data_IF_653881441564
#
_entry.id   IF_653881441564
#
_cell.length_a   1.000
_cell.length_b   1.000
_cell.length_c   1.000
_cell.angle_alpha   90.00
_cell.angle_beta   90.00
_cell.angle_gamma   90.00
#
_symmetry.space_group_name_H-M   'P 1'
#
loop_
_entity.id
_entity.type
_entity.pdbx_description
1 polymer ?
#
# COMPACT_ATOMS: atom_id res chain seq x y z
N UNK A 1 59.63 -38.71 -35.71
CA UNK A 1 58.68 -38.52 -34.64
C UNK A 1 57.94 -36.78 -34.88
N UNK A 2 56.73 -36.78 -35.62
CA UNK A 2 56.68 -35.77 -35.66
C UNK A 2 55.32 -35.24 -35.01
N UNK A 3 55.73 -34.31 -34.42
CA UNK A 3 54.35 -33.91 -33.55
C UNK A 3 53.19 -33.29 -34.54
N UNK A 4 52.10 -33.62 -33.62
CA UNK A 4 50.77 -33.18 -34.72
C UNK A 4 50.01 -31.72 -34.51
N UNK A 5 50.12 -31.30 -35.67
CA UNK A 5 49.94 -29.92 -36.43
C UNK A 5 48.57 -29.49 -35.41
N UNK A 6 48.77 -28.27 -34.50
CA UNK A 6 48.00 -27.46 -33.72
C UNK A 6 46.47 -27.24 -33.92
N UNK A 7 47.08 -26.70 -35.54
CA UNK A 7 46.14 -26.94 -36.38
C UNK A 7 44.81 -27.79 -36.60
N UNK A 8 45.44 -29.12 -36.75
CA UNK A 8 44.44 -29.88 -36.47
C UNK A 8 43.80 -30.67 -35.03
N UNK A 9 44.37 -30.26 -34.33
CA UNK A 9 43.78 -30.40 -32.79
C UNK A 9 42.56 -29.47 -32.64
N UNK A 10 42.69 -28.49 -33.01
CA UNK A 10 41.55 -27.43 -33.19
C UNK A 10 40.72 -27.56 -34.35
N UNK A 11 41.00 -28.15 -35.30
CA UNK A 11 39.73 -28.19 -36.17
C UNK A 11 38.85 -29.41 -35.40
N UNK A 12 39.59 -30.66 -35.06
CA UNK A 12 39.06 -31.77 -34.44
C UNK A 12 37.99 -31.82 -33.30
N UNK A 13 38.23 -30.87 -32.24
CA UNK A 13 37.43 -29.60 -31.19
C UNK A 13 36.61 -28.87 -31.97
N UNK A 14 36.73 -28.65 -33.27
CA UNK A 14 35.08 -27.93 -33.63
C UNK A 14 34.70 -28.78 -34.23
N UNK A 15 35.08 -29.94 -34.94
CA UNK A 15 33.68 -30.66 -35.63
C UNK A 15 33.21 -32.04 -33.75
N UNK A 16 34.04 -32.01 -32.91
CA UNK A 16 33.67 -32.49 -31.63
C UNK A 16 32.32 -31.42 -31.10
N UNK A 17 32.25 -30.21 -31.08
CA UNK A 17 31.13 -29.27 -30.70
C UNK A 17 30.13 -29.10 -31.43
N UNK A 18 30.27 -29.95 -32.34
CA UNK A 18 28.84 -29.48 -34.10
C UNK A 18 28.07 -30.64 -33.82
N UNK A 19 28.61 -32.12 -33.67
CA UNK A 19 28.08 -33.33 -33.49
C UNK A 19 26.80 -33.03 -32.17
N UNK A 20 26.17 -32.73 -32.44
CA UNK A 20 24.34 -32.77 -31.83
C UNK A 20 24.65 -34.17 -31.50
N UNK A 21 24.83 -34.66 -30.28
CA UNK A 21 24.07 -35.83 -29.09
C UNK A 21 22.96 -36.51 -30.16
N UNK A 22 22.54 -37.67 -30.63
CA UNK A 22 21.62 -37.97 -31.52
C UNK A 22 20.75 -38.12 -30.64
N UNK A 23 20.84 -38.58 -29.08
CA UNK A 23 20.29 -38.96 -27.80
C UNK A 23 19.22 -37.40 -27.48
N UNK A 24 20.33 -36.27 -28.25
CA UNK A 24 19.34 -34.77 -27.70
C UNK A 24 18.28 -35.11 -28.64
N UNK A 25 18.15 -35.35 -30.02
CA UNK A 25 17.05 -35.27 -31.11
C UNK A 25 16.03 -36.16 -31.19
N UNK A 26 15.99 -37.17 -30.00
CA UNK A 26 14.93 -38.04 -29.63
C UNK A 26 13.94 -37.66 -28.08
N UNK A 27 15.12 -36.39 -28.07
CA UNK A 27 14.14 -35.56 -26.76
C UNK A 27 12.69 -35.07 -27.17
N UNK A 28 11.30 -35.41 -26.32
CA UNK A 28 10.09 -34.76 -26.73
C UNK A 28 10.43 -33.46 -26.72
N UNK A 29 9.72 -32.68 -27.50
CA UNK A 29 9.60 -31.43 -27.92
C UNK A 29 9.03 -30.89 -26.43
N UNK A 30 9.60 -29.88 -26.18
CA UNK A 30 9.01 -28.80 -24.50
C UNK A 30 7.77 -28.72 -24.55
N UNK A 31 6.68 -29.05 -23.61
CA UNK A 31 5.60 -28.34 -24.03
C UNK A 31 5.43 -27.18 -23.96
N UNK A 32 5.35 -27.21 -25.37
CA UNK A 32 4.57 -25.06 -25.13
C UNK A 32 3.73 -24.39 -24.74
N UNK A 33 2.68 -25.44 -24.55
CA UNK A 33 1.45 -24.87 -24.27
C UNK A 33 1.79 -24.89 -22.49
N UNK A 34 2.34 -25.98 -21.78
CA UNK A 34 2.82 -25.61 -20.06
C UNK A 34 3.51 -24.68 -20.14
N UNK A 35 4.72 -24.15 -21.04
CA UNK A 35 5.56 -23.02 -20.72
C UNK A 35 5.08 -21.54 -21.38
N UNK A 36 3.98 -21.48 -21.99
CA UNK A 36 2.93 -20.30 -21.99
C UNK A 36 2.12 -19.91 -20.87
N UNK A 37 1.93 -21.25 -20.15
CA UNK A 37 0.84 -21.16 -18.73
C UNK A 37 1.69 -20.39 -18.03
N UNK A 38 2.86 -21.39 -17.67
CA UNK A 38 3.70 -20.55 -16.80
C UNK A 38 4.28 -19.27 -16.53
N UNK A 39 4.43 -18.79 -18.13
CA UNK A 39 4.44 -17.40 -18.52
C UNK A 39 3.50 -16.08 -18.12
N UNK A 40 2.00 -16.98 -18.11
CA UNK A 40 1.47 -16.02 -17.96
C UNK A 40 0.84 -15.82 -16.49
N UNK A 41 1.19 -16.92 -15.96
CA UNK A 41 1.30 -16.82 -14.44
C UNK A 41 2.28 -16.55 -13.44
N UNK A 42 2.76 -16.29 -13.96
CA UNK A 42 4.09 -15.82 -13.43
C UNK A 42 4.00 -13.88 -13.56
N UNK A 43 3.67 -13.76 -14.84
CA UNK A 43 3.01 -12.40 -15.08
C UNK A 43 2.26 -12.14 -14.72
N UNK A 44 1.17 -12.36 -13.96
CA UNK A 44 -0.22 -12.28 -13.58
C UNK A 44 -0.22 -12.09 -12.24
N UNK A 45 0.65 -12.99 -11.76
CA UNK A 45 1.38 -12.89 -9.90
C UNK A 45 2.28 -11.70 -10.18
N UNK A 46 2.99 -11.05 -10.59
CA UNK A 46 3.78 -10.21 -10.68
C UNK A 46 3.13 -8.93 -10.67
N UNK A 47 2.36 -9.25 -11.81
CA UNK A 47 1.58 -7.47 -11.63
C UNK A 47 0.21 -7.43 -10.75
N UNK A 48 0.10 -8.80 -10.11
CA UNK A 48 -1.11 -8.53 -8.61
C UNK A 48 -0.26 -7.99 -7.61
N UNK A 49 1.08 -8.33 -7.09
CA UNK A 49 2.02 -8.65 -6.19
C UNK A 49 2.98 -6.60 -6.38
N UNK A 50 2.49 -6.38 -7.57
CA UNK A 50 3.04 -4.97 -7.99
C UNK A 50 1.73 -4.19 -7.74
N UNK A 51 1.19 -4.61 -8.15
CA UNK A 51 -0.29 -3.54 -7.43
C UNK A 51 -0.33 -3.60 -6.25
N UNK A 52 -0.65 -4.86 -5.46
CA UNK A 52 -0.56 -4.80 -3.59
C UNK A 52 0.25 -4.04 -3.12
N UNK A 53 1.61 -3.99 -3.93
CA UNK A 53 3.07 -3.39 -2.96
C UNK A 53 2.57 -1.53 -2.93
N UNK A 54 2.16 -1.05 -4.61
CA UNK A 54 1.90 -0.12 -4.89
C UNK A 54 0.65 0.48 -3.74
N UNK A 55 -0.59 -0.69 -3.62
CA UNK A 55 -1.81 0.17 -2.66
C UNK A 55 -1.47 0.17 -1.44
N UNK A 56 0.09 -0.60 -0.87
CA UNK A 56 0.35 -0.54 0.87
C UNK A 56 1.08 1.08 0.61
N UNK A 57 1.90 1.18 -0.55
CA UNK A 57 3.15 2.05 -0.39
C UNK A 57 2.65 3.36 0.31
N UNK A 58 1.57 3.70 0.66
CA UNK A 58 1.38 5.00 1.72
C UNK A 58 1.19 4.57 3.06
N UNK A 59 0.32 3.39 3.16
CA UNK A 59 0.80 2.85 4.80
C UNK A 59 2.26 2.43 5.22
N UNK A 60 3.17 2.03 4.40
CA UNK A 60 4.73 1.65 4.27
C UNK A 60 5.12 3.06 4.83
N UNK A 61 4.76 4.40 3.47
CA UNK A 61 5.91 5.94 3.98
C UNK A 61 5.15 6.28 5.56
N UNK A 62 4.15 5.93 5.85
CA UNK A 62 3.93 6.54 7.09
C UNK A 62 4.22 5.68 8.05
N UNK A 63 4.39 4.18 8.27
CA UNK A 63 5.57 3.65 8.85
C UNK A 63 6.78 3.97 9.16
N UNK A 64 7.69 4.50 8.25
CA UNK A 64 8.70 4.95 8.14
C UNK A 64 9.26 6.20 8.50
N UNK A 65 7.73 7.52 8.89
CA UNK A 65 8.15 8.65 8.64
C UNK A 65 8.22 9.34 10.52
N UNK A 66 8.90 7.84 11.00
CA UNK A 66 9.31 8.26 12.12
C UNK A 66 7.82 8.29 13.19
N UNK A 67 8.45 7.98 14.42
CA UNK A 67 7.43 8.30 15.96
C UNK A 67 6.99 8.95 16.31
N UNK A 68 7.63 10.25 16.41
CA UNK A 68 7.18 11.36 17.06
C UNK A 68 6.11 12.08 16.57
N UNK A 69 5.16 12.62 16.87
CA UNK A 69 4.20 13.14 16.60
C UNK A 69 4.50 14.86 16.12
N UNK A 70 4.29 15.42 15.46
CA UNK A 70 4.48 16.88 15.12
C UNK A 70 3.50 17.69 15.30
N UNK A 71 3.79 18.67 16.63
CA UNK A 71 2.75 19.08 17.12
C UNK A 71 1.97 20.48 16.00
N UNK A 72 0.40 20.52 16.11
CA UNK A 72 0.13 21.35 14.95
C UNK A 72 -1.03 22.32 15.76
N UNK A 73 -0.64 22.09 17.13
CA UNK A 73 -1.59 22.78 17.96
C UNK A 73 -3.09 22.82 17.92
N UNK A 74 -3.77 24.14 18.05
CA UNK A 74 -5.10 23.89 17.94
C UNK A 74 -5.86 23.90 16.70
N UNK A 75 -6.19 23.01 16.23
CA UNK A 75 -7.12 22.31 15.47
C UNK A 75 -7.76 23.52 14.60
N UNK A 76 -8.65 24.48 15.18
CA UNK A 76 -9.23 25.39 14.64
C UNK A 76 -8.52 26.67 14.19
N UNK A 77 -7.41 26.78 15.28
CA UNK A 77 -6.60 28.14 14.34
C UNK A 77 -5.21 27.48 13.47
N UNK A 78 -5.31 26.44 13.51
CA UNK A 78 -3.87 25.73 12.56
C UNK A 78 -4.27 25.99 10.88
N UNK A 79 -3.27 26.41 10.25
CA UNK A 79 -2.86 26.74 8.90
C UNK A 79 -3.24 25.39 8.24
N UNK A 80 -4.22 25.30 7.34
CA UNK A 80 -3.86 23.91 6.27
C UNK A 80 -3.14 24.33 5.22
N UNK A 81 -2.54 24.89 5.15
CA UNK A 81 -1.16 25.28 4.04
C UNK A 81 -0.15 24.22 4.67
N UNK A 82 -0.48 24.70 5.69
CA UNK A 82 1.29 24.04 6.23
C UNK A 82 0.92 22.45 7.17
N UNK A 83 -0.13 21.71 6.35
CA UNK A 83 -0.34 20.46 7.01
C UNK A 83 0.78 19.50 5.81
N UNK A 84 1.05 18.58 6.36
CA UNK A 84 1.74 17.48 6.13
C UNK A 84 0.85 16.69 5.36
N UNK A 85 0.68 15.91 4.61
CA UNK A 85 -0.21 14.65 4.32
C UNK A 85 0.67 13.46 4.55
N UNK A 86 -0.36 12.60 5.07
CA UNK A 86 0.83 11.35 5.64
C UNK A 86 1.52 11.29 6.63
N UNK A 87 1.44 12.02 7.11
CA UNK A 87 2.11 12.90 8.70
C UNK A 87 1.40 12.08 10.15
N UNK A 88 1.84 12.04 11.04
CA UNK A 88 1.78 11.44 12.32
C UNK A 88 1.75 13.11 13.40
N UNK A 89 0.72 13.74 13.13
CA UNK A 89 0.56 14.89 14.19
C UNK A 89 -0.30 14.39 15.44
N UNK A 90 0.21 16.13 16.34
CA UNK A 90 -0.55 15.94 17.22
C UNK A 90 -1.12 17.47 17.88
N UNK A 91 -2.41 17.42 18.24
CA UNK A 91 -3.50 18.70 18.29
C UNK A 91 -4.23 18.32 19.40
N UNK A 92 -4.84 19.44 19.25
CA UNK A 92 -5.96 20.18 20.38
C UNK A 92 -7.04 20.66 19.32
N UNK A 93 -8.55 20.47 20.22
CA UNK A 93 -9.80 21.07 19.14
C UNK A 93 -10.77 20.76 20.02
N UNK A 94 -12.19 21.30 19.97
CA UNK A 94 -13.30 20.47 19.85
C UNK A 94 -14.12 20.23 18.75
N UNK A 95 -14.92 19.18 18.78
CA UNK A 95 -15.60 18.74 17.89
C UNK A 95 -16.63 19.10 17.86
N UNK A 96 -17.37 19.21 16.90
CA UNK A 96 -18.99 19.68 16.58
C UNK A 96 -19.73 18.58 16.51
N UNK A 97 -21.03 18.29 17.29
CA UNK A 97 -21.95 17.43 17.30
C UNK A 97 -22.61 17.77 15.99
N UNK A 98 -22.35 18.93 15.27
CA UNK A 98 -23.22 19.08 14.37
C UNK A 98 -22.40 18.43 12.88
N UNK A 99 -23.55 17.79 11.72
CA UNK A 99 -22.38 17.39 10.60
C UNK A 99 -21.57 15.63 11.33
N UNK A 100 -22.01 15.49 13.00
CA UNK A 100 -20.93 14.28 13.00
C UNK A 100 -21.55 13.09 12.16
N UNK A 101 -20.86 11.91 11.58
CA UNK A 101 -21.31 10.71 11.79
C UNK A 101 -20.95 9.78 12.13
N UNK A 102 -21.58 8.80 12.86
CA UNK A 102 -21.68 7.46 13.25
C UNK A 102 -21.83 6.41 12.22
N UNK A 103 -20.33 5.85 12.28
CA UNK A 103 -19.89 4.29 11.30
C UNK A 103 -19.43 2.98 12.12
N UNK A 104 -19.92 1.85 11.75
CA UNK A 104 -19.18 0.78 12.07
C UNK A 104 -18.19 0.34 10.76
N UNK A 105 -17.39 0.00 11.25
CA UNK A 105 -16.49 -1.04 10.59
C UNK A 105 -16.39 -2.49 10.20
N UNK A 106 -16.60 -3.06 9.20
CA UNK A 106 -16.80 -4.52 9.22
C UNK A 106 -15.58 -5.65 10.07
N UNK A 107 -15.87 -6.19 10.60
CA UNK A 107 -14.77 -7.11 11.58
C UNK A 107 -14.35 -6.36 12.42
N UNK A 108 -14.59 -4.95 13.05
CA UNK A 108 -14.35 -4.35 14.18
C UNK A 108 -15.75 -4.22 15.19
N UNK A 109 -15.09 -4.40 16.34
CA UNK A 109 -16.27 -4.34 17.54
C UNK A 109 -16.38 -2.92 17.95
N UNK A 110 -15.77 -1.86 17.24
CA UNK A 110 -15.87 -0.63 17.81
C UNK A 110 -16.76 0.28 17.17
N UNK A 111 -17.17 1.42 17.12
CA UNK A 111 -18.03 2.20 16.66
C UNK A 111 -16.91 3.66 16.29
N UNK A 112 -16.93 3.93 15.17
CA UNK A 112 -16.18 5.17 14.67
C UNK A 112 -17.37 6.16 14.58
N UNK A 113 -16.76 7.41 15.48
CA UNK A 113 -17.26 8.98 14.81
C UNK A 113 -16.31 9.68 14.55
N UNK A 114 -16.78 10.13 13.00
CA UNK A 114 -16.57 11.00 11.73
C UNK A 114 -17.12 12.88 12.49
N UNK A 115 -16.13 13.16 12.72
CA UNK A 115 -17.07 15.07 13.58
C UNK A 115 -15.63 15.95 13.01
N UNK A 116 -16.57 17.14 12.24
CA UNK A 116 -15.64 18.34 12.23
C UNK A 116 -15.13 18.68 13.37
N UNK A 117 -13.98 19.81 13.39
CA UNK A 117 -13.84 20.80 14.13
C UNK A 117 -14.35 21.88 14.48
N UNK A 118 -14.99 22.28 15.70
CA UNK A 118 -16.10 23.26 16.18
C UNK A 118 -15.44 24.53 15.15
N UNK A 119 -16.25 25.11 14.01
CA UNK A 119 -15.86 26.29 13.27
C UNK A 119 -14.88 26.18 12.21
N UNK A 120 -14.55 25.23 11.63
CA UNK A 120 -14.30 24.71 10.88
C UNK A 120 -14.58 23.87 9.79
N UNK A 121 -14.90 23.84 8.62
CA UNK A 121 -15.76 22.52 7.76
C UNK A 121 -14.49 21.65 7.07
N UNK A 122 -13.36 22.65 7.14
CA UNK A 122 -12.18 21.98 6.65
C UNK A 122 -11.39 20.64 6.96
N UNK A 123 -11.46 21.15 8.53
CA UNK A 123 -10.61 19.93 9.36
C UNK A 123 -12.02 18.74 10.02
N UNK A 124 -11.69 17.90 9.47
CA UNK A 124 -12.58 16.20 10.23
C UNK A 124 -11.51 15.25 11.19
N UNK A 125 -11.99 14.99 12.14
CA UNK A 125 -11.48 13.91 13.12
C UNK A 125 -11.95 13.04 12.84
N UNK A 126 -11.73 11.73 13.11
CA UNK A 126 -12.28 10.45 13.23
C UNK A 126 -12.28 9.62 14.32
N UNK A 127 -12.94 9.47 14.95
CA UNK A 127 -12.35 9.19 16.90
C UNK A 127 -12.87 7.83 16.82
N UNK A 128 -12.57 7.29 17.71
CA UNK A 128 -12.44 5.22 17.89
C UNK A 128 -13.31 5.71 19.53
N UNK A 129 -14.48 5.08 19.13
CA UNK A 129 -15.77 4.91 19.94
C UNK A 129 -15.57 3.66 21.07
N UNK A 130 -15.13 3.17 22.09
CA UNK A 130 -14.81 1.98 23.15
C UNK A 130 -16.39 1.29 23.17
N UNK A 131 -16.24 0.10 22.84
CA UNK A 131 -17.43 -0.95 23.55
C UNK A 131 -17.82 -0.41 24.43
N UNK A 132 -19.44 -0.32 24.44
CA UNK A 132 -19.90 0.42 26.01
C UNK A 132 -19.85 2.26 26.08
N UNK A 133 -18.94 2.89 25.21
CA UNK A 133 -19.33 3.72 25.48
C UNK A 133 -20.52 4.78 24.49
N UNK A 134 -21.24 3.81 24.22
CA UNK A 134 -22.53 4.57 23.58
C UNK A 134 -23.93 4.95 23.65
N UNK A 135 -23.65 4.87 25.63
CA UNK A 135 -24.60 5.50 26.48
C UNK A 135 -24.63 7.26 26.12
N UNK A 136 -25.50 8.10 25.87
CA UNK A 136 -25.63 9.28 25.56
C UNK A 136 -24.92 10.27 26.06
N UNK A 137 -23.93 9.90 26.63
CA UNK A 137 -23.06 10.98 27.69
C UNK A 137 -21.33 10.74 27.38
N UNK A 138 -21.08 10.25 25.96
CA UNK A 138 -20.00 10.40 25.57
C UNK A 138 -19.38 11.33 25.38
N UNK A 139 -18.33 11.87 25.69
CA UNK A 139 -17.77 13.48 25.66
C UNK A 139 -16.60 13.06 24.61
N UNK A 140 -16.40 13.66 23.09
CA UNK A 140 -15.23 13.56 22.50
C UNK A 140 -13.74 14.16 23.17
N UNK A 141 -12.82 13.32 23.17
CA UNK A 141 -11.57 13.98 23.88
C UNK A 141 -11.20 15.24 22.75
N UNK A 142 -10.32 16.19 23.73
CA UNK A 142 -10.46 17.43 23.10
C UNK A 142 -8.58 17.47 22.91
N UNK A 143 -7.61 16.37 23.10
CA UNK A 143 -6.73 16.04 22.71
C UNK A 143 -6.62 15.20 21.43
N UNK A 144 -5.70 15.02 20.52
CA UNK A 144 -5.98 14.37 19.55
C UNK A 144 -4.36 14.16 19.25
N UNK A 145 -4.18 12.60 18.60
CA UNK A 145 -2.81 12.10 18.24
C UNK A 145 -3.05 10.70 17.10
N UNK A 146 -2.41 11.25 16.29
CA UNK A 146 -2.46 10.49 14.93
C UNK A 146 -2.27 11.04 13.45
N UNK A 147 -3.03 9.94 12.62
CA UNK A 147 -2.56 10.42 11.50
C UNK A 147 -3.46 11.15 10.21
N UNK A 148 -2.47 12.58 9.81
CA UNK A 148 -3.42 13.27 9.44
C UNK A 148 -2.91 13.29 7.40
N UNK A 149 -4.38 12.95 6.76
CA UNK A 149 -4.38 12.89 5.71
C UNK A 149 -5.42 14.07 4.86
N UNK A 150 -5.09 14.44 3.28
CA UNK A 150 -6.01 14.67 2.73
C UNK A 150 -7.63 13.68 2.84
N UNK A 151 -9.20 14.14 2.92
CA UNK A 151 -9.89 13.51 2.96
C UNK A 151 -9.85 12.85 1.50
N UNK A 152 -9.69 13.38 0.73
CA UNK A 152 -10.02 12.82 -0.79
C UNK A 152 -8.92 11.88 -0.85
N UNK A 153 -7.56 11.50 -0.23
CA UNK A 153 -6.62 10.75 0.11
C UNK A 153 -6.55 9.62 0.86
N UNK A 154 -7.83 9.65 1.98
CA UNK A 154 -7.87 8.69 3.09
C UNK A 154 -7.87 7.24 2.91
N UNK A 155 -7.67 7.12 1.43
CA UNK A 155 -7.54 5.20 1.07
C UNK A 155 -9.09 4.54 1.25
N UNK A 156 -9.22 2.81 0.95
CA UNK A 156 -10.19 2.22 1.15
C UNK A 156 -11.39 2.52 2.41
N UNK A 157 -10.67 2.76 3.08
CA UNK A 157 -11.04 2.81 4.74
C UNK A 157 -11.85 3.17 4.93
N UNK A 158 -11.23 4.48 4.01
CA UNK A 158 -12.99 6.09 4.21
C UNK A 158 -13.35 6.31 3.03
N UNK A 159 -13.67 5.25 2.33
CA UNK A 159 -13.83 5.30 1.04
C UNK A 159 -15.43 5.45 1.12
N UNK A 160 -16.38 6.73 0.97
CA UNK A 160 -17.57 6.69 1.03
C UNK A 160 -18.17 7.65 2.30
N UNK A 161 -17.01 7.44 3.27
CA UNK A 161 -17.26 8.46 4.37
C UNK A 161 -17.89 10.14 4.16
N UNK A 162 -17.52 10.68 3.11
CA UNK A 162 -17.97 12.06 2.65
C UNK A 162 -19.32 11.76 2.12
N UNK A 163 -19.29 11.12 1.38
CA UNK A 163 -20.92 10.70 0.82
C UNK A 163 -21.68 10.69 1.76
N UNK A 164 -21.48 9.78 2.88
CA UNK A 164 -22.41 9.43 4.15
C UNK A 164 -22.35 10.57 4.41
N UNK A 165 -21.60 11.67 5.13
CA UNK A 165 -21.91 12.69 5.46
C UNK A 165 -22.61 13.71 5.05
N UNK A 166 -22.82 13.69 3.69
CA UNK A 166 -23.08 14.61 3.00
C UNK A 166 -25.15 13.75 2.80
N UNK A 167 -25.00 12.80 3.00
CA UNK A 167 -27.14 12.06 2.69
C UNK A 167 -27.14 11.77 4.08
N UNK A 168 -26.37 11.88 5.39
CA UNK A 168 -27.08 11.74 6.52
C UNK A 168 -27.29 13.23 7.57
N UNK A 169 -26.16 14.26 7.14
CA UNK A 169 -26.18 15.14 7.91
C UNK A 169 -26.62 16.44 6.90
N UNK A 170 -26.97 16.05 5.86
CA UNK A 170 -26.72 17.54 4.59
C UNK A 170 -25.51 18.46 4.61
N UNK A 171 -24.26 17.97 4.87
CA UNK A 171 -23.36 18.97 5.67
C UNK A 171 -22.59 18.70 4.35
N UNK A 172 -22.24 19.59 3.29
CA UNK A 172 -20.82 19.43 2.32
C UNK A 172 -19.80 19.18 3.08
N UNK A 173 -18.59 18.26 2.72
CA UNK A 173 -17.03 18.07 3.01
C UNK A 173 -16.74 18.87 1.64
N UNK A 174 -15.57 19.95 2.23
CA UNK A 174 -14.91 20.05 1.14
C UNK A 174 -13.88 19.79 0.16
N UNK A 175 -13.73 19.85 -0.64
CA UNK A 175 -12.78 18.73 -1.82
C UNK A 175 -11.42 18.88 -0.71
N UNK A 176 -11.04 20.33 -0.20
CA UNK A 176 -9.62 20.40 0.25
C UNK A 176 -9.98 19.79 1.66
N UNK A 177 -10.98 19.55 2.75
CA UNK A 177 -10.70 18.78 3.43
C UNK A 177 -9.75 17.82 3.51
N UNK A 178 -9.19 18.03 5.18
CA UNK A 178 -8.57 17.59 6.19
C UNK A 178 -9.35 16.12 7.07
N UNK A 179 -8.87 15.14 7.05
CA UNK A 179 -9.24 14.31 7.88
C UNK A 179 -8.03 13.69 8.87
N UNK A 180 -8.07 13.68 10.41
CA UNK A 180 -7.46 13.39 11.25
C UNK A 180 -7.54 12.20 11.78
N UNK A 181 -6.76 10.72 11.63
CA UNK A 181 -7.83 9.75 12.13
C UNK A 181 -6.90 9.56 13.57
N UNK A 182 -7.11 9.87 14.68
CA UNK A 182 -6.70 9.75 16.20
C UNK A 182 -6.62 8.31 16.45
N UNK A 183 -5.87 8.17 17.05
CA UNK A 183 -4.94 6.81 17.75
C UNK A 183 -4.66 5.94 16.28
N UNK A 184 -4.27 6.47 15.46
CA UNK A 184 -3.27 5.88 14.40
C UNK A 184 -1.87 6.56 14.85
N UNK A 185 -1.41 5.37 15.18
CA UNK A 185 0.39 5.86 14.93
C UNK A 185 1.03 5.19 14.05
N UNK A 186 2.46 5.49 13.69
CA UNK A 186 3.09 5.20 12.72
C UNK A 186 3.17 3.11 12.80
N UNK A 187 3.73 3.31 13.93
CA UNK A 187 3.64 1.40 14.65
C UNK A 187 2.58 0.42 14.26
N UNK A 188 1.22 1.08 14.23
CA UNK A 188 0.21 0.08 13.27
C UNK A 188 0.26 0.14 12.49
N UNK A 189 1.15 0.74 11.39
CA UNK A 189 1.38 0.33 10.16
C UNK A 189 2.48 -0.16 9.73
N UNK A 190 3.44 -0.93 10.46
CA UNK A 190 4.84 -1.48 10.65
C UNK A 190 4.28 -3.04 9.48
N UNK A 191 3.11 -3.46 10.13
CA UNK A 191 2.78 -4.59 9.50
C UNK A 191 2.82 -4.55 7.83
N UNK A 192 1.89 -3.40 7.60
CA UNK A 192 1.53 -2.94 6.06
C UNK A 192 2.67 -2.79 5.10
N UNK A 193 3.49 -1.87 6.13
CA UNK A 193 5.18 -1.90 5.44
C UNK A 193 6.01 -2.55 5.20
N UNK A 194 6.04 -3.86 6.25
CA UNK A 194 6.22 -5.41 6.09
C UNK A 194 5.71 -5.78 4.68
N UNK A 195 4.26 -5.86 4.56
CA UNK A 195 3.81 -6.56 3.16
C UNK A 195 4.03 -6.12 2.22
N UNK A 196 4.36 -4.47 1.98
CA UNK A 196 4.20 -3.94 1.07
C UNK A 196 5.95 -4.57 0.48
N UNK A 197 6.82 -4.30 1.12
CA UNK A 197 8.46 -5.05 0.89
C UNK A 197 8.41 -6.41 0.44
N UNK A 198 7.56 -6.87 0.81
CA UNK A 198 7.09 -8.71 0.54
C UNK A 198 6.46 -8.54 -0.99
N UNK A 199 5.82 -8.08 -0.87
CA UNK A 199 5.26 -7.95 -2.60
C UNK A 199 5.86 -7.23 -3.62
N UNK A 200 6.67 -6.06 -2.75
CA UNK A 200 7.80 -5.79 -3.62
C UNK A 200 8.83 -7.18 -4.35
N UNK A 201 9.18 -7.27 -3.28
CA UNK A 201 10.34 -8.69 -3.35
C UNK A 201 9.64 -9.64 -4.49
N UNK A 202 8.80 -10.15 -3.92
CA UNK A 202 7.89 -10.87 -5.00
C UNK A 202 7.90 -10.84 -6.48
N UNK A 203 7.14 -9.71 -6.76
CA UNK A 203 6.71 -8.85 -7.88
C UNK A 203 8.69 -8.57 -8.70
N UNK A 204 9.48 -7.94 -8.00
CA UNK A 204 10.77 -7.93 -8.76
C UNK A 204 11.47 -9.44 -8.96
N UNK A 205 10.96 -10.88 -7.88
CA UNK A 205 11.43 -12.00 -8.16
C UNK A 205 10.91 -12.64 -9.55
N UNK A 206 9.32 -12.16 -9.94
CA UNK A 206 8.47 -12.99 -10.76
C UNK A 206 9.23 -11.95 -11.85
N UNK A 207 9.15 -10.75 -11.80
CA UNK A 207 10.15 -9.96 -13.46
C UNK A 207 11.13 -10.60 -13.83
N UNK A 208 12.49 -10.74 -12.70
CA UNK A 208 13.94 -11.46 -13.08
C UNK A 208 13.31 -12.77 -13.61
N UNK A 209 12.89 -13.65 -12.61
CA UNK A 209 12.38 -15.17 -13.47
C UNK A 209 11.58 -14.95 -15.00
N UNK A 210 10.79 -13.58 -15.62
CA UNK A 210 10.18 -13.75 -16.28
C UNK A 210 11.09 -13.09 -17.81
N UNK A 211 12.01 -12.60 -17.50
CA UNK A 211 13.38 -12.11 -18.32
C UNK A 211 14.18 -13.35 -18.48
N UNK A 212 14.88 -14.18 -17.61
CA UNK A 212 15.26 -15.44 -17.90
C UNK A 212 15.06 -16.31 -18.63
N UNK A 213 13.53 -16.45 -18.20
CA UNK A 213 12.96 -17.81 -19.40
C UNK A 213 12.44 -16.60 -20.96
N UNK A 214 12.22 -15.67 -20.65
CA UNK A 214 11.97 -15.06 -22.60
C UNK A 214 13.62 -14.49 -23.03
N UNK A 215 15.07 -14.15 -22.16
CA UNK A 215 15.92 -14.48 -22.61
C UNK A 215 16.24 -15.23 -23.73
N UNK A 216 16.32 -15.66 -25.10
CA UNK A 216 16.86 -16.35 -25.91
C UNK A 216 18.34 -16.52 -25.30
N UNK A 217 18.90 -17.87 -25.34
CA UNK A 217 19.70 -18.15 -25.06
C UNK A 217 20.45 -18.58 -26.94
N UNK A 218 21.67 -17.13 -26.60
CA UNK A 218 22.53 -17.28 -27.91
C UNK A 218 23.65 -18.22 -27.87
#
# INVERSE_FOLDING_TARGET
MTAPNAESAELDLRESREEVDPELLELPDPPRKERRTTLALLALSGVLSAAMAFGLSRDASYALGGSSATGIGDLRSADAATFVPNSYVEGTGRLSGSGALRYERPFESESYRLMPVAGREDVWVEVRVPAGGESGRWIPPQEFSGRLVPFSKAGLRHRGLRGGVEDMTGQKVPANAWLLVDGQTPDDARCSALLAAMFAIFAAWNAVTLFRLTRKVK
#
